data_IF_839969003551
#
_entry.id   IF_839969003551
#
_cell.length_a   1.000
_cell.length_b   1.000
_cell.length_c   1.000
_cell.angle_alpha   90.00
_cell.angle_beta   90.00
_cell.angle_gamma   90.00
#
_symmetry.space_group_name_H-M   'P 1'
#
loop_
_entity.id
_entity.type
_entity.pdbx_description
1 polymer ?
#
# COMPACT_ATOMS: atom_id res chain seq x y z
N UNK A 1 10.92 9.17 -0.08
CA UNK A 1 9.89 9.36 0.46
C UNK A 1 9.03 9.66 -1.37
N UNK A 2 8.24 9.90 -1.38
CA UNK A 2 6.51 10.35 -2.07
C UNK A 2 5.79 11.50 -1.45
N UNK A 3 5.52 12.26 -1.61
CA UNK A 3 4.10 13.36 -1.10
C UNK A 3 2.92 12.02 -1.76
N UNK A 4 3.09 11.77 -2.54
CA UNK A 4 1.75 10.13 -2.43
C UNK A 4 0.16 11.23 -2.82
N UNK A 5 -0.43 10.65 -2.41
CA UNK A 5 -2.13 10.82 -2.32
C UNK A 5 -2.09 11.81 -0.95
N UNK A 6 -1.27 12.32 -0.79
CA UNK A 6 -1.60 13.14 0.74
C UNK A 6 -2.74 14.61 0.04
N UNK A 7 -3.54 14.78 0.69
CA UNK A 7 -4.66 16.15 1.02
C UNK A 7 -3.24 17.25 0.63
N UNK A 8 -3.96 18.42 0.12
CA UNK A 8 -4.85 18.55 -0.64
C UNK A 8 -4.55 17.99 -2.30
N UNK A 9 -5.31 16.57 -2.38
CA UNK A 9 -5.33 15.97 -3.91
C UNK A 9 -4.77 16.53 -5.04
N UNK A 10 -5.26 18.05 -5.46
CA UNK A 10 -5.37 18.44 -6.38
C UNK A 10 -4.05 19.04 -6.75
N UNK A 11 -3.62 19.52 -5.64
CA UNK A 11 -2.06 19.88 -5.60
C UNK A 11 -1.04 18.55 -5.99
N UNK A 12 -1.61 17.65 -6.19
CA UNK A 12 -0.36 16.61 -6.07
C UNK A 12 -0.26 16.06 -7.53
N UNK A 13 -1.02 16.19 -8.73
CA UNK A 13 -0.82 15.96 -9.98
C UNK A 13 -0.68 16.97 -10.88
N UNK A 14 0.26 17.12 -11.95
CA UNK A 14 -0.25 18.50 -13.08
C UNK A 14 -1.21 18.21 -13.75
N UNK A 15 -1.93 19.49 -14.03
CA UNK A 15 -2.73 18.99 -15.10
C UNK A 15 -2.89 18.57 -16.42
N UNK A 16 -2.42 18.07 -16.65
CA UNK A 16 -2.15 16.70 -17.85
C UNK A 16 -2.50 15.65 -17.96
N UNK A 17 -2.36 15.44 -16.37
CA UNK A 17 -2.87 13.99 -15.54
C UNK A 17 -4.05 14.05 -15.33
N UNK A 18 -5.19 15.26 -15.18
CA UNK A 18 -6.63 14.93 -14.17
C UNK A 18 -7.43 14.77 -15.76
N UNK A 19 -7.34 13.77 -15.61
CA UNK A 19 -8.11 12.61 -16.24
C UNK A 19 -9.58 12.05 -15.60
N UNK A 20 -9.72 12.11 -14.63
CA UNK A 20 -10.93 11.91 -13.68
C UNK A 20 -11.61 13.38 -13.25
N UNK A 21 -12.49 13.78 -13.97
CA UNK A 21 -13.37 14.91 -13.65
C UNK A 21 -14.79 14.95 -13.15
N UNK A 22 -15.68 15.56 -12.44
CA UNK A 22 -14.46 16.92 -12.37
C UNK A 22 -13.86 16.83 -10.69
N UNK A 23 -12.75 17.45 -10.79
CA UNK A 23 -11.79 17.23 -9.77
C UNK A 23 -11.13 18.88 -9.02
N UNK A 24 -11.82 19.89 -9.60
CA UNK A 24 -11.38 21.14 -9.14
C UNK A 24 -12.10 21.80 -7.83
N UNK A 25 -12.72 21.17 -6.94
CA UNK A 25 -13.33 21.85 -5.56
C UNK A 25 -12.33 21.18 -4.72
N UNK A 26 -11.94 21.79 -4.06
CA UNK A 26 -10.94 20.96 -2.50
C UNK A 26 -11.25 21.35 -1.30
N UNK A 27 -12.52 21.76 -0.76
CA UNK A 27 -13.25 21.94 0.39
C UNK A 27 -13.43 20.38 0.27
N UNK A 28 -13.19 19.68 1.79
CA UNK A 28 -13.73 18.76 2.39
C UNK A 28 -14.69 18.91 3.07
N UNK A 29 -15.47 18.86 2.16
CA UNK A 29 -17.23 18.42 2.71
C UNK A 29 -17.61 17.77 1.83
N UNK A 30 -18.70 16.61 2.19
CA UNK A 30 -19.48 15.62 1.48
C UNK A 30 -20.19 16.14 0.09
N UNK A 31 -20.23 17.17 0.11
CA UNK A 31 -21.26 17.72 -1.01
C UNK A 31 -20.07 17.63 -2.11
N UNK A 32 -18.84 17.73 -1.82
CA UNK A 32 -17.78 17.65 -3.05
C UNK A 32 -17.28 16.15 -3.44
N UNK A 33 -18.02 14.88 -2.56
CA UNK A 33 -17.57 14.14 -2.42
C UNK A 33 -16.71 13.60 -4.09
N UNK A 34 -17.54 13.35 -5.27
CA UNK A 34 -17.44 13.37 -6.29
C UNK A 34 -15.78 14.12 -6.74
N UNK A 35 -15.67 14.89 -6.86
CA UNK A 35 -14.58 16.05 -6.77
C UNK A 35 -13.23 15.62 -6.23
N UNK A 36 -13.39 15.57 -5.14
CA UNK A 36 -12.64 15.01 -4.09
C UNK A 36 -11.77 13.73 -4.61
N UNK A 37 -12.37 12.43 -4.95
CA UNK A 37 -12.41 10.96 -5.18
C UNK A 37 -12.18 11.02 -6.52
N UNK A 38 -12.33 12.09 -7.44
CA UNK A 38 -12.00 12.02 -8.85
C UNK A 38 -10.71 12.51 -8.52
N UNK A 39 -9.77 14.06 -8.00
CA UNK A 39 -9.03 14.53 -7.64
C UNK A 39 -8.09 13.42 -7.22
N UNK A 40 -8.41 12.45 -5.90
CA UNK A 40 -7.38 11.36 -5.57
C UNK A 40 -6.93 10.38 -6.44
N UNK A 41 -8.71 10.10 -7.37
CA UNK A 41 -7.78 8.80 -8.53
C UNK A 41 -7.02 9.05 -9.40
N UNK A 42 -7.02 10.45 -9.70
CA UNK A 42 -5.71 11.47 -10.68
C UNK A 42 -4.40 11.00 -9.69
N UNK A 43 -4.40 11.34 -8.38
CA UNK A 43 -3.43 11.10 -7.90
C UNK A 43 -2.85 9.54 -8.19
N UNK A 44 -3.42 8.73 -7.94
CA UNK A 44 -3.04 7.41 -8.00
C UNK A 44 -2.67 7.39 -9.45
N UNK A 45 -3.33 7.69 -10.22
CA UNK A 45 -3.07 7.41 -11.69
C UNK A 45 -1.17 7.76 -12.28
N UNK A 46 -0.86 9.31 -11.47
CA UNK A 46 0.22 9.97 -11.53
C UNK A 46 1.14 8.98 -10.85
N UNK A 47 0.61 8.39 -9.68
CA UNK A 47 1.80 7.83 -8.83
C UNK A 47 2.36 6.33 -9.67
N UNK A 48 1.41 5.58 -10.61
CA UNK A 48 1.16 4.60 -11.25
C UNK A 48 1.79 5.01 -12.34
N UNK A 49 1.88 5.89 -12.91
CA UNK A 49 3.20 6.74 -14.34
C UNK A 49 4.50 6.64 -13.97
N UNK A 50 4.49 6.91 -12.24
CA UNK A 50 5.74 7.07 -11.89
C UNK A 50 6.68 6.01 -12.02
N UNK A 51 5.99 4.71 -11.43
CA UNK A 51 6.19 3.90 -11.12
C UNK A 51 6.53 3.07 -12.49
N UNK A 52 5.46 3.64 -13.32
CA UNK A 52 6.08 2.50 -14.14
C UNK A 52 7.09 3.32 -15.34
N UNK A 53 7.31 4.74 -15.14
CA UNK A 53 9.06 5.29 -15.90
C UNK A 53 10.10 4.77 -15.12
N UNK A 54 9.93 4.45 -13.68
CA UNK A 54 11.13 3.84 -12.70
C UNK A 54 11.34 2.26 -12.85
N UNK A 55 10.55 1.90 -13.17
CA UNK A 55 10.45 0.62 -13.99
C UNK A 55 11.28 0.39 -15.39
N UNK A 56 10.79 1.41 -16.54
CA UNK A 56 11.17 1.57 -17.61
C UNK A 56 12.23 1.94 -17.28
N UNK A 57 13.06 2.74 -16.04
CA UNK A 57 14.32 3.49 -16.20
C UNK A 57 15.48 1.83 -16.02
N UNK A 58 14.83 1.20 -14.92
CA UNK A 58 15.48 -0.15 -14.45
C UNK A 58 16.00 -0.99 -15.44
N UNK A 59 14.90 -1.45 -16.48
CA UNK A 59 14.78 -2.38 -17.36
C UNK A 59 15.83 -1.86 -18.75
N UNK A 60 15.55 -0.36 -19.00
CA UNK A 60 16.83 0.27 -19.85
C UNK A 60 18.40 0.10 -19.07
N UNK A 61 18.21 0.08 -17.92
CA UNK A 61 19.92 -0.15 -17.29
C UNK A 61 20.51 -1.50 -17.59
N UNK A 62 19.54 -2.05 -17.79
CA UNK A 62 20.24 -3.81 -17.72
C UNK A 62 20.58 -4.13 -16.79
N UNK A 63 19.96 -3.79 -15.48
CA UNK A 63 20.68 -3.96 -14.17
C UNK A 63 19.86 -5.12 -13.44
N UNK A 64 20.81 -5.59 -12.50
CA UNK A 64 20.54 -6.61 -11.26
C UNK A 64 19.19 -5.94 -10.46
N UNK A 65 17.95 -5.89 -10.57
CA UNK A 65 17.34 -4.78 -9.61
C UNK A 65 15.89 -5.40 -9.00
N UNK A 66 15.63 -4.37 -8.10
CA UNK A 66 14.30 -5.06 -7.44
C UNK A 66 14.27 -3.68 -6.86
N UNK A 67 12.75 -3.90 -6.80
CA UNK A 67 11.76 -2.43 -6.52
C UNK A 67 10.44 -2.67 -5.44
N UNK A 68 10.42 -2.30 -4.27
CA UNK A 68 9.20 -2.64 -3.43
C UNK A 68 8.18 -1.07 -3.19
N UNK A 69 7.09 -0.98 -3.32
CA UNK A 69 6.48 -0.28 -2.89
C UNK A 69 5.24 -0.21 -1.81
N UNK A 70 5.09 0.33 -1.35
CA UNK A 70 3.73 0.13 -0.31
C UNK A 70 3.48 1.66 -0.32
N UNK A 71 2.11 2.11 0.41
CA UNK A 71 1.74 3.33 1.10
C UNK A 71 1.87 3.14 2.41
N UNK A 72 2.16 3.73 3.21
CA UNK A 72 1.97 3.51 5.15
C UNK A 72 0.48 3.60 5.33
N UNK A 73 -0.22 4.35 4.70
CA UNK A 73 -1.82 4.58 5.05
C UNK A 73 -2.41 4.67 4.16
N UNK A 74 -3.75 4.25 3.87
CA UNK A 74 -5.17 4.82 2.90
C UNK A 74 -5.44 5.74 3.21
N UNK A 75 -6.75 6.27 2.66
CA UNK A 75 -7.62 7.28 3.02
C UNK A 75 -9.14 7.43 3.03
N UNK A 76 -9.85 7.40 3.57
CA UNK A 76 -11.40 7.91 3.67
C UNK A 76 -11.64 9.07 2.89
N UNK A 77 -12.88 8.83 2.17
CA UNK A 77 -13.15 10.00 0.99
C UNK A 77 -14.77 9.53 1.04
N UNK A 78 -15.13 9.64 2.16
CA UNK A 78 -16.60 9.83 2.43
C UNK A 78 -17.23 8.60 1.77
N UNK A 79 -16.37 7.52 1.46
CA UNK A 79 -16.70 6.07 1.31
C UNK A 79 -17.89 5.68 1.62
N UNK A 80 -18.47 5.65 2.55
CA UNK A 80 -19.83 5.15 3.24
C UNK A 80 -20.23 5.96 4.41
N UNK A 81 -21.65 5.45 4.67
CA UNK A 81 -22.96 6.28 5.42
C UNK A 81 -22.04 6.87 7.16
N UNK A 82 -20.71 6.64 6.95
CA UNK A 82 -20.02 6.98 7.90
C UNK A 82 -19.40 8.52 7.77
N UNK A 83 -19.34 8.71 6.63
CA UNK A 83 -18.66 9.96 6.17
C UNK A 83 -17.17 10.57 6.51
N UNK A 84 -16.62 9.54 6.93
CA UNK A 84 -15.34 9.47 7.56
C UNK A 84 -14.60 10.34 6.11
N UNK A 85 -13.39 11.24 6.84
CA UNK A 85 -12.68 11.53 5.67
C UNK A 85 -11.22 11.79 6.39
N UNK A 86 -9.91 11.63 5.50
CA UNK A 86 -8.80 11.43 5.84
C UNK A 86 -8.44 10.06 6.56
N UNK A 87 -7.24 10.40 7.68
CA UNK A 87 -6.90 9.21 7.84
C UNK A 87 -7.26 9.57 9.49
N UNK A 88 -5.98 8.82 10.32
CA UNK A 88 -6.27 9.13 11.91
C UNK A 88 -7.30 9.10 12.60
N UNK A 89 -8.58 8.15 12.02
CA UNK A 89 -9.52 7.86 13.15
C UNK A 89 -9.18 7.03 14.48
N UNK A 90 -9.88 7.39 15.43
CA UNK A 90 -9.92 6.57 16.71
C UNK A 90 -10.05 5.20 15.95
N UNK A 91 -10.89 4.71 15.15
CA UNK A 91 -10.78 3.09 14.47
C UNK A 91 -10.88 3.43 13.28
N UNK A 92 -9.92 3.16 12.74
CA UNK A 92 -9.90 3.13 11.26
C UNK A 92 -11.01 2.04 10.31
N UNK A 93 -10.66 2.93 8.91
CA UNK A 93 -11.79 1.88 8.32
C UNK A 93 -10.77 0.99 7.86
N UNK A 94 -11.75 0.21 6.77
CA UNK A 94 -11.00 -0.95 5.63
C UNK A 94 -10.04 0.08 5.16
N UNK A 95 -10.40 1.50 4.32
CA UNK A 95 -10.07 2.34 3.17
C UNK A 95 -8.71 2.91 3.91
N UNK A 96 -8.56 3.18 4.86
CA UNK A 96 -7.49 3.02 5.83
C UNK A 96 -6.36 2.25 5.70
N UNK A 97 -6.60 1.13 6.08
CA UNK A 97 -6.14 -0.21 6.11
C UNK A 97 -5.33 -0.81 5.23
N UNK A 98 -6.18 -1.03 4.00
CA UNK A 98 -5.62 -1.38 3.23
C UNK A 98 -4.98 -0.72 1.72
N UNK A 99 -3.50 -1.02 1.94
CA UNK A 99 -2.61 -0.61 1.03
C UNK A 99 -2.09 -1.10 -0.26
N UNK A 100 -1.79 -1.11 -1.18
CA UNK A 100 -0.70 -1.93 -1.61
C UNK A 100 0.18 -2.45 -1.54
N UNK A 101 1.04 -3.07 -1.83
CA UNK A 101 2.23 -4.07 -1.33
C UNK A 101 2.36 -4.29 -2.89
N UNK A 102 3.03 -3.87 -3.59
CA UNK A 102 4.07 -4.48 -5.08
C UNK A 102 5.79 -4.41 -5.21
N UNK A 103 6.03 -5.55 -5.45
CA UNK A 103 7.55 -6.00 -5.46
C UNK A 103 7.51 -6.05 -6.98
N UNK A 104 8.51 -5.35 -7.72
CA UNK A 104 8.90 -5.54 -9.00
C UNK A 104 10.57 -6.12 -9.23
N UNK A 105 10.80 -7.08 -9.83
CA UNK A 105 12.19 -7.89 -10.01
C UNK A 105 12.29 -7.36 -11.76
N UNK A 106 13.83 -7.14 -12.02
CA UNK A 106 14.43 -7.32 -13.26
C UNK A 106 14.52 -8.22 -13.57
N UNK A 107 14.66 -9.17 -14.91
CA UNK A 107 14.82 -10.45 -15.18
C UNK A 107 16.05 -11.22 -14.79
N UNK A 108 17.20 -10.32 -15.27
CA UNK A 108 18.31 -10.94 -14.78
C UNK A 108 18.15 -11.47 -12.83
N UNK A 109 17.84 -10.18 -12.04
CA UNK A 109 16.92 -10.15 -10.77
C UNK A 109 16.57 -11.93 -10.47
N UNK A 110 15.35 -12.25 -11.30
CA UNK A 110 15.10 -13.48 -10.91
C UNK A 110 15.63 -14.48 -11.85
N UNK A 111 16.43 -14.55 -12.26
CA UNK A 111 17.27 -15.58 -13.28
C UNK A 111 18.29 -16.36 -12.15
N UNK A 112 18.91 -14.98 -11.26
CA UNK A 112 19.63 -15.29 -10.99
C UNK A 112 19.08 -16.07 -9.18
N UNK A 113 18.12 -15.13 -8.59
CA UNK A 113 17.55 -15.54 -7.54
C UNK A 113 15.86 -16.24 -7.32
N UNK A 114 16.26 -17.28 -8.07
CA UNK A 114 15.17 -17.99 -8.57
C UNK A 114 14.48 -18.42 -6.94
N UNK A 115 14.66 -18.64 -6.30
CA UNK A 115 14.05 -18.89 -4.75
C UNK A 115 13.78 -17.80 -4.09
N UNK A 116 14.34 -17.03 -4.11
CA UNK A 116 13.45 -15.51 -3.79
C UNK A 116 12.55 -15.11 -4.64
N UNK A 117 12.17 -15.21 -6.09
CA UNK A 117 11.14 -15.09 -7.06
C UNK A 117 10.39 -15.77 -6.86
N UNK A 118 10.28 -17.17 -6.12
CA UNK A 118 9.19 -18.75 -6.03
C UNK A 118 8.74 -18.08 -4.96
N UNK A 119 9.58 -17.72 -4.05
CA UNK A 119 8.76 -17.50 -2.69
C UNK A 119 7.89 -16.10 -2.52
N UNK A 120 8.11 -15.25 -3.40
CA UNK A 120 7.53 -13.97 -3.91
C UNK A 120 6.28 -14.41 -4.07
N UNK A 121 6.39 -15.20 -5.87
CA UNK A 121 4.82 -16.24 -5.67
C UNK A 121 4.39 -16.85 -4.96
N UNK A 122 4.79 -17.65 -3.96
CA UNK A 122 4.03 -18.10 -3.16
C UNK A 122 3.34 -17.49 -2.31
N UNK A 123 3.88 -16.55 -1.63
CA UNK A 123 3.27 -15.57 -0.74
C UNK A 123 2.58 -14.21 -1.28
N UNK A 124 2.68 -14.36 -2.20
CA UNK A 124 1.58 -13.12 -2.86
C UNK A 124 -0.20 -13.03 -2.80
N UNK A 125 -0.27 -14.22 -2.60
CA UNK A 125 -1.99 -14.16 -1.66
C UNK A 125 -2.09 -14.31 -0.25
N UNK A 126 -0.80 -13.82 0.39
CA UNK A 126 -1.20 -13.95 1.58
C UNK A 126 -1.30 -12.28 1.95
N UNK A 127 -2.01 -12.26 3.27
CA UNK A 127 -1.91 -10.71 4.31
C UNK A 127 -0.38 -10.01 4.64
N UNK A 128 0.02 -8.86 4.48
CA UNK A 128 0.94 -9.16 4.55
C UNK A 128 1.16 -7.62 6.00
N UNK A 129 1.79 -7.75 7.23
CA UNK A 129 1.52 -7.62 8.12
C UNK A 129 2.54 -5.98 8.42
N UNK A 130 1.85 -4.93 7.91
CA UNK A 130 2.98 -3.64 8.16
C UNK A 130 4.08 -3.89 7.86
N UNK A 131 5.38 -2.59 8.47
CA UNK A 131 6.51 -2.62 8.72
C UNK A 131 7.60 -2.96 8.72
N UNK A 132 7.22 -4.13 9.59
CA UNK A 132 8.27 -5.30 9.89
C UNK A 132 8.55 -6.10 8.83
N UNK A 133 7.38 -6.57 7.78
CA UNK A 133 7.84 -7.37 6.20
C UNK A 133 8.16 -6.19 5.53
N UNK A 134 8.14 -5.07 5.11
CA UNK A 134 8.77 -3.88 4.54
C UNK A 134 10.19 -3.90 5.02
N UNK A 135 10.94 -4.15 6.14
CA UNK A 135 12.48 -4.31 6.41
C UNK A 135 13.00 -5.55 5.92
N UNK A 136 12.12 -6.50 6.38
CA UNK A 136 12.78 -7.73 6.44
C UNK A 136 13.00 -7.86 4.84
N UNK A 137 11.65 -8.22 3.94
CA UNK A 137 11.54 -8.12 2.73
C UNK A 137 12.81 -7.44 1.69
N UNK A 138 12.65 -5.97 1.94
CA UNK A 138 14.04 -5.23 1.91
C UNK A 138 14.97 -5.89 2.07
N UNK A 139 15.83 -5.90 2.72
CA UNK A 139 16.94 -6.90 3.49
C UNK A 139 16.99 -8.20 2.32
N UNK A 140 15.85 -8.84 2.78
CA UNK A 140 16.12 -10.26 1.72
C UNK A 140 16.45 -10.11 0.52
N UNK A 141 15.44 -8.79 -0.33
CA UNK A 141 15.62 -8.54 -1.75
C UNK A 141 16.86 -8.17 -1.72
N UNK A 142 18.07 -7.46 -1.23
CA UNK A 142 18.91 -6.67 -0.59
C UNK A 142 20.46 -8.07 -0.76
N UNK A 143 20.03 -9.10 -0.94
CA UNK A 143 21.08 -10.86 -0.29
C UNK A 143 21.48 -10.05 1.31
N UNK A 144 21.03 -9.22 2.33
CA UNK A 144 22.09 -9.05 3.59
C UNK A 144 21.22 -9.75 4.20
N UNK A 145 22.64 -10.46 4.81
CA UNK A 145 22.86 -11.12 6.21
C UNK A 145 22.78 -10.69 7.36
N UNK A 146 22.10 -11.06 8.44
CA UNK A 146 21.96 -9.92 9.40
C UNK A 146 21.35 -10.31 10.90
N UNK A 147 21.80 -10.25 11.71
CA UNK A 147 21.22 -10.80 12.95
C UNK A 147 19.35 -10.22 13.38
N UNK A 148 19.43 -9.32 12.38
CA UNK A 148 18.57 -8.59 12.90
C UNK A 148 17.57 -8.99 11.65
N UNK A 149 17.75 -9.91 10.56
CA UNK A 149 16.62 -10.12 9.49
C UNK A 149 15.46 -11.34 10.11
N UNK A 150 14.59 -11.03 10.23
CA UNK A 150 13.58 -12.89 10.31
C UNK A 150 13.31 -13.07 9.50
N UNK A 151 13.32 -14.24 8.74
CA UNK A 151 13.18 -14.97 7.01
C UNK A 151 11.50 -15.17 7.30
N UNK A 152 10.55 -15.58 8.83
CA UNK A 152 9.25 -15.78 8.89
C UNK A 152 8.80 -14.17 8.65
N UNK A 153 9.42 -13.00 8.26
CA UNK A 153 8.49 -11.34 8.26
C UNK A 153 8.63 -11.06 6.94
N UNK A 154 10.08 -12.02 6.07
CA UNK A 154 10.31 -11.61 4.88
C UNK A 154 9.23 -12.20 3.73
N UNK A 155 7.98 -11.54 2.83
CA UNK A 155 7.55 -12.03 1.84
C UNK A 155 8.05 -12.52 0.43
N UNK A 156 9.83 -12.27 0.98
CA UNK A 156 10.66 -13.15 0.06
C UNK A 156 10.93 -14.32 0.10
N UNK A 157 10.74 -14.69 1.14
CA UNK A 157 11.29 -15.82 1.92
C UNK A 157 10.35 -17.11 2.03
N UNK A 158 10.50 -18.56 1.59
CA UNK A 158 9.29 -19.42 1.66
C UNK A 158 8.91 -20.08 3.38
N UNK A 159 9.95 -19.29 4.55
CA UNK A 159 9.09 -19.24 5.28
C UNK A 159 8.40 -18.30 6.02
N UNK A 160 7.64 -17.73 5.51
CA UNK A 160 7.10 -16.18 5.37
C UNK A 160 5.58 -16.62 6.49
N UNK A 161 5.79 -16.02 7.30
CA UNK A 161 4.35 -16.40 8.46
C UNK A 161 3.33 -15.62 8.32
N UNK A 162 2.26 -15.42 7.76
CA UNK A 162 0.91 -14.71 8.30
C UNK A 162 1.09 -14.35 10.18
N UNK A 163 1.25 -13.44 10.44
CA UNK A 163 1.33 -12.88 12.09
C UNK A 163 -0.21 -11.92 12.15
N UNK A 164 -0.40 -11.66 13.79
CA UNK A 164 -1.24 -10.83 14.06
C UNK A 164 -1.18 -9.14 13.23
N UNK A 165 -2.04 -8.82 13.11
CA UNK A 165 -1.96 -7.02 12.98
C UNK A 165 -2.16 -6.33 13.44
N UNK A 166 -1.43 -5.32 13.46
CA UNK A 166 -1.48 -3.75 13.88
C UNK A 166 -1.64 -3.02 13.42
N UNK A 167 -2.16 -2.05 13.90
CA UNK A 167 -2.10 -0.61 13.10
C UNK A 167 -1.62 0.48 14.62
N UNK A 168 -1.06 1.87 13.78
CA UNK A 168 -0.83 2.80 14.88
C UNK A 168 -2.12 3.44 14.76
N UNK A 169 -2.44 4.28 16.28
CA UNK A 169 -3.37 4.99 16.34
C UNK A 169 -2.93 6.07 16.70
N UNK A 170 -4.00 7.05 16.87
CA UNK A 170 -3.50 8.77 16.39
C UNK A 170 -3.03 8.91 17.87
N UNK A 171 -2.84 8.31 18.68
CA UNK A 171 -1.83 8.57 19.30
C UNK A 171 -0.27 7.65 19.32
N UNK A 172 -0.05 7.61 18.25
CA UNK A 172 1.15 6.77 17.86
C UNK A 172 1.00 4.64 19.02
N UNK A 173 -0.15 4.35 19.62
CA UNK A 173 0.42 3.19 19.85
C UNK A 173 -0.18 2.17 19.19
N UNK A 174 0.34 1.03 19.00
CA UNK A 174 -0.03 0.07 18.58
C UNK A 174 -1.12 -1.05 19.00
N UNK A 175 -2.07 -0.97 18.12
CA UNK A 175 -3.46 -1.52 18.26
C UNK A 175 -3.92 -3.21 17.26
N UNK A 176 -3.86 -3.85 17.76
CA UNK A 176 -4.18 -5.36 17.57
C UNK A 176 -5.57 -5.23 16.14
N UNK A 177 -5.39 -5.43 15.25
CA UNK A 177 -6.78 -5.45 14.18
C UNK A 177 -7.96 -5.99 14.81
N UNK A 178 -7.60 -7.53 15.18
CA UNK A 178 -8.89 -7.75 16.04
C UNK A 178 -9.58 -7.71 17.22
N UNK A 179 -8.78 -6.47 17.74
CA UNK A 179 -9.27 -5.61 19.03
C UNK A 179 -9.93 -4.72 18.89
N UNK A 180 -10.07 -3.64 17.64
CA UNK A 180 -10.42 -2.36 17.40
C UNK A 180 -11.83 -2.45 16.93
N UNK A 181 -12.12 -3.91 16.86
CA UNK A 181 -13.73 -3.28 16.78
C UNK A 181 -14.00 -2.94 15.42
N UNK A 182 -13.73 -3.41 14.09
CA UNK A 182 -13.93 -2.95 12.98
C UNK A 182 -15.63 -3.29 12.79
N UNK A 183 -16.22 -2.14 11.91
CA UNK A 183 -17.20 -2.06 11.57
C UNK A 183 -17.96 -3.12 10.28
N UNK A 184 -18.99 -3.53 10.62
CA UNK A 184 -19.55 -4.58 9.30
C UNK A 184 -19.29 -3.68 7.91
N UNK A 185 -19.06 -2.66 7.78
CA UNK A 185 -18.79 -2.14 6.58
C UNK A 185 -17.64 -2.62 6.20
N UNK A 186 -16.91 -2.41 7.25
CA UNK A 186 -15.17 -2.80 6.61
C UNK A 186 -15.31 -4.27 6.42
N UNK A 187 -15.91 -4.66 7.63
CA UNK A 187 -15.86 -6.34 7.76
C UNK A 187 -16.35 -6.66 5.87
N UNK A 188 -17.41 -6.53 5.21
CA UNK A 188 -18.16 -6.59 3.92
C UNK A 188 -16.91 -6.12 2.92
N UNK A 189 -16.15 -5.27 3.26
CA UNK A 189 -14.96 -4.89 2.07
C UNK A 189 -14.12 -5.52 1.96
N UNK A 190 -13.52 -6.46 3.15
CA UNK A 190 -12.38 -7.08 3.28
C UNK A 190 -13.22 -8.51 2.58
N UNK A 191 -13.98 -8.77 2.85
CA UNK A 191 -15.24 -10.07 1.82
C UNK A 191 -15.38 -10.05 0.25
N UNK A 192 -15.60 -8.83 -0.14
CA UNK A 192 -15.90 -8.08 -1.27
C UNK A 192 -14.78 -8.54 -2.32
N UNK A 193 -13.49 -8.07 -1.82
CA UNK A 193 -12.07 -7.97 -2.47
C UNK A 193 -11.42 -9.56 -1.85
N UNK A 194 -11.93 -10.53 -1.36
CA UNK A 194 -11.51 -11.66 -1.30
C UNK A 194 -10.07 -11.61 0.00
N UNK A 195 -10.15 -10.78 0.27
CA UNK A 195 -9.48 -10.30 1.63
C UNK A 195 -9.44 -11.33 2.54
N UNK A 196 -8.56 -11.98 3.22
CA UNK A 196 -8.45 -12.39 4.39
C UNK A 196 -8.63 -11.16 5.59
N UNK A 197 -9.96 -11.21 6.57
CA UNK A 197 -9.83 -10.78 7.72
C UNK A 197 -9.70 -11.02 8.57
N UNK A 198 -8.88 -10.15 9.71
CA UNK A 198 -8.51 -10.85 10.99
C UNK A 198 -9.04 -11.61 11.84
#
# INVERSE_FOLDING_TARGET
HAYGSHFNYKERYPESMSVFKPDNLTDAKYENKEYLMNAYDNTIRYTDGFLASLITLLQKMNSFSAMLYTSDHGEDIFDDNRKLFLHASPVPSYYQLHVPFLIWLSKAYREENVEVHEAILQNREKPVAGNASVFHTMLNLAGIQTPYRADSLSVANRQYLIRPRYYLNDHNLPKSLDKIGLKKEDIEQFRRNNLVYP
#
